data_IF_060247036928
#
_entry.id   IF_060247036928
#
_cell.length_a   1.000
_cell.length_b   1.000
_cell.length_c   1.000
_cell.angle_alpha   90.00
_cell.angle_beta   90.00
_cell.angle_gamma   90.00
#
_symmetry.space_group_name_H-M   'P 1'
#
loop_
_entity.id
_entity.type
_entity.pdbx_description
1 polymer ?
#
# COMPACT_ATOMS: atom_id res chain seq x y z
N UNK A 1 -5.57 -28.64 -10.59
CA UNK A 1 -4.75 -28.81 -9.58
C UNK A 1 -3.39 -28.26 -9.21
N UNK A 2 -2.62 -28.06 -10.65
CA UNK A 2 -1.67 -27.31 -11.01
C UNK A 2 -1.85 -25.50 -10.68
N UNK A 3 -3.53 -25.18 -11.36
CA UNK A 3 -3.58 -23.87 -11.18
C UNK A 3 -3.56 -23.54 -9.17
N UNK A 4 -4.29 -24.28 -8.54
CA UNK A 4 -4.41 -24.35 -7.37
C UNK A 4 -2.82 -24.38 -6.34
N UNK A 5 -2.06 -25.05 -7.18
CA UNK A 5 -0.63 -25.18 -6.38
C UNK A 5 0.01 -24.02 -6.62
N UNK A 6 0.10 -23.23 -7.89
CA UNK A 6 0.68 -22.21 -8.43
C UNK A 6 0.23 -20.37 -7.64
N UNK A 7 -0.78 -21.18 -7.42
CA UNK A 7 -1.73 -19.39 -6.90
C UNK A 7 -1.54 -19.67 -5.25
N UNK A 8 -1.21 -21.23 -4.73
CA UNK A 8 -0.86 -21.13 -3.33
C UNK A 8 0.40 -20.36 -3.36
N UNK A 9 1.81 -20.97 -4.23
CA UNK A 9 2.81 -20.49 -3.69
C UNK A 9 3.08 -18.59 -3.76
N UNK A 10 2.22 -18.12 -4.85
CA UNK A 10 2.18 -16.83 -5.29
C UNK A 10 1.67 -16.02 -3.94
N UNK A 11 0.19 -16.50 -3.27
CA UNK A 11 0.29 -16.37 -2.51
C UNK A 11 1.08 -15.94 -0.98
N UNK A 12 1.61 -17.30 -0.94
CA UNK A 12 2.32 -17.10 0.21
C UNK A 12 3.88 -16.61 -0.50
N UNK A 13 4.24 -15.95 -0.91
CA UNK A 13 5.37 -15.90 -1.30
C UNK A 13 5.12 -13.96 -1.12
N UNK A 14 3.78 -13.63 -1.60
CA UNK A 14 3.24 -12.17 -1.75
C UNK A 14 2.60 -11.99 -0.06
N UNK A 15 2.27 -12.74 1.25
CA UNK A 15 2.53 -12.56 2.32
C UNK A 15 4.06 -12.24 3.07
N UNK A 16 4.75 -13.46 2.45
CA UNK A 16 6.21 -13.28 2.92
C UNK A 16 7.13 -11.49 2.63
N UNK A 17 6.56 -11.04 1.00
CA UNK A 17 6.92 -10.12 0.94
C UNK A 17 6.36 -9.29 1.53
N UNK A 18 4.79 -9.11 1.63
CA UNK A 18 3.97 -7.46 2.36
C UNK A 18 4.85 -7.86 4.04
N UNK A 19 5.13 -8.85 4.52
CA UNK A 19 5.68 -8.96 6.40
C UNK A 19 6.59 -8.16 6.02
N UNK A 20 7.95 -8.98 4.83
CA UNK A 20 8.89 -8.33 4.83
C UNK A 20 9.32 -6.55 4.84
N UNK A 21 8.30 -6.27 3.85
CA UNK A 21 8.04 -5.06 3.49
C UNK A 21 8.03 -3.98 4.78
N UNK A 22 6.70 -4.37 5.15
CA UNK A 22 6.39 -3.80 6.23
C UNK A 22 7.24 -3.33 7.90
N UNK A 23 8.05 -4.60 8.07
CA UNK A 23 9.32 -4.62 9.14
C UNK A 23 10.34 -4.05 8.70
N UNK A 24 10.51 -4.05 7.82
CA UNK A 24 11.70 -2.93 6.63
C UNK A 24 11.06 -1.51 6.77
N UNK A 25 9.86 -1.32 6.53
CA UNK A 25 9.48 0.33 6.51
C UNK A 25 9.64 0.84 8.01
N UNK A 26 8.94 0.16 8.85
CA UNK A 26 8.68 0.54 10.06
C UNK A 26 10.13 0.55 10.96
N UNK A 27 11.10 -0.48 10.68
CA UNK A 27 12.67 0.10 11.39
C UNK A 27 13.39 1.14 10.80
N UNK A 28 12.89 1.40 9.29
CA UNK A 28 13.55 2.58 7.89
C UNK A 28 12.95 3.61 9.00
N UNK A 29 11.14 3.90 8.85
CA UNK A 29 10.52 5.03 10.15
C UNK A 29 11.43 5.35 11.19
N UNK A 30 11.64 4.01 12.09
CA UNK A 30 12.51 4.52 13.27
C UNK A 30 13.51 5.21 13.20
N UNK A 31 14.79 4.96 12.17
CA UNK A 31 15.96 5.51 11.76
C UNK A 31 15.66 6.72 11.48
N UNK A 32 14.65 7.49 10.97
CA UNK A 32 14.36 8.84 10.61
C UNK A 32 13.68 10.22 11.69
N UNK A 33 13.17 8.96 12.11
CA UNK A 33 11.59 9.48 13.55
C UNK A 33 12.16 9.00 14.69
N UNK A 34 12.76 9.46 15.86
CA UNK A 34 12.27 9.12 17.21
C UNK A 34 10.79 8.13 17.28
N UNK A 35 10.78 7.22 18.45
CA UNK A 35 9.09 6.95 18.50
C UNK A 35 8.87 7.05 19.93
N UNK A 36 7.77 8.05 19.91
CA UNK A 36 7.23 8.82 21.45
C UNK A 36 6.98 7.53 22.30
N UNK A 37 6.54 8.19 23.27
CA UNK A 37 5.54 7.04 23.68
C UNK A 37 4.56 6.04 23.70
N UNK A 38 4.22 5.43 23.81
CA UNK A 38 2.96 4.76 23.17
C UNK A 38 1.57 4.73 23.91
N UNK A 39 0.77 6.01 23.52
CA UNK A 39 -0.36 5.89 24.18
C UNK A 39 -1.54 5.54 23.17
N UNK A 40 -2.15 4.33 24.09
CA UNK A 40 -3.65 4.17 22.90
C UNK A 40 -4.41 4.84 22.91
N UNK A 41 -4.79 6.14 23.90
CA UNK A 41 -5.87 6.80 24.39
C UNK A 41 -5.29 8.33 23.29
N UNK A 42 -3.85 8.44 22.94
CA UNK A 42 -4.15 9.22 21.87
C UNK A 42 -4.69 9.57 20.79
N UNK A 43 -4.91 11.14 20.66
CA UNK A 43 -5.41 11.69 19.30
C UNK A 43 -4.51 11.02 17.79
N UNK A 44 -5.31 11.13 16.85
CA UNK A 44 -4.08 11.14 15.84
C UNK A 44 -3.84 11.94 15.43
N UNK A 45 -1.77 11.89 15.40
CA UNK A 45 -1.70 13.19 14.51
C UNK A 45 -0.42 12.21 13.40
N UNK A 46 -0.33 13.55 12.40
CA UNK A 46 0.20 12.92 10.97
C UNK A 46 1.54 12.79 11.62
N UNK A 47 2.70 11.46 11.01
CA UNK A 47 3.96 11.30 11.37
C UNK A 47 4.44 10.35 10.08
N UNK A 48 5.78 10.18 10.41
CA UNK A 48 6.36 9.53 9.32
C UNK A 48 6.15 7.89 9.16
N UNK A 49 5.97 7.04 10.38
CA UNK A 49 4.80 5.95 10.69
C UNK A 49 3.58 5.63 10.16
N UNK A 50 2.79 6.39 10.41
CA UNK A 50 1.75 6.57 10.01
C UNK A 50 1.56 6.70 8.53
N UNK A 51 1.93 7.44 7.87
CA UNK A 51 2.69 8.17 6.13
C UNK A 51 2.79 6.50 5.40
N UNK A 52 4.09 6.31 6.41
CA UNK A 52 4.66 5.61 5.28
C UNK A 52 3.90 3.86 5.67
N UNK A 53 3.40 3.35 6.61
CA UNK A 53 2.59 2.30 6.51
C UNK A 53 1.07 2.55 5.81
N UNK A 54 0.72 3.80 5.71
CA UNK A 54 -0.63 4.16 5.05
C UNK A 54 -0.16 3.39 3.54
N UNK A 55 0.20 4.13 3.09
CA UNK A 55 0.89 4.24 1.73
C UNK A 55 1.74 2.70 1.20
N UNK A 56 2.03 2.14 2.43
CA UNK A 56 2.64 0.74 1.63
C UNK A 56 1.50 -0.23 1.84
N UNK A 57 0.14 -0.16 3.12
CA UNK A 57 -0.69 -0.59 3.09
C UNK A 57 -1.53 -0.40 1.78
N UNK A 58 -1.78 1.33 0.80
CA UNK A 58 -2.19 0.79 0.09
C UNK A 58 -2.12 0.42 -1.17
N UNK A 59 -0.61 0.09 -1.13
CA UNK A 59 -0.05 -0.33 -2.80
C UNK A 59 0.16 -1.79 -2.72
N UNK A 60 -0.20 -2.53 -1.59
CA UNK A 60 -0.43 -3.81 -0.58
C UNK A 60 -1.54 -4.44 -1.26
N UNK A 61 -2.63 -3.47 -0.78
CA UNK A 61 -4.17 -3.63 -0.99
C UNK A 61 -4.07 -3.77 -2.54
N UNK A 62 -4.03 -2.80 -3.12
CA UNK A 62 -3.92 -2.73 -4.62
C UNK A 62 -3.22 -4.19 -5.37
N UNK A 63 -2.18 -4.50 -4.94
CA UNK A 63 -1.18 -5.64 -5.37
C UNK A 63 -1.75 -7.04 -5.04
N UNK A 64 -2.52 -6.67 -3.61
CA UNK A 64 -2.97 -8.33 -3.51
C UNK A 64 -4.53 -8.91 -4.30
N UNK A 65 -5.18 -7.42 -4.57
CA UNK A 65 -6.17 -7.33 -5.33
C UNK A 65 -5.61 -8.02 -6.91
N UNK A 66 -4.96 -6.88 -7.66
CA UNK A 66 -4.36 -7.35 -9.20
C UNK A 66 -3.91 -8.64 -9.48
N UNK A 67 -2.83 -9.57 -8.69
CA UNK A 67 -2.49 -10.30 -8.52
C UNK A 67 -3.01 -11.62 -8.41
N UNK A 68 -4.37 -11.63 -7.83
CA UNK A 68 -5.47 -12.56 -7.13
C UNK A 68 -6.50 -12.43 -8.09
N UNK A 69 -6.55 -11.25 -9.67
CA UNK A 69 -8.10 -11.25 -9.78
C UNK A 69 -7.66 -12.44 -10.32
N UNK A 70 -8.90 -13.41 -10.88
CA UNK A 70 -8.85 -14.11 -12.11
C UNK A 70 -9.46 -13.60 -12.85
N UNK A 71 -9.22 -13.54 -14.56
CA UNK A 71 -10.55 -12.93 -15.73
C UNK A 71 -10.66 -14.06 -16.39
N UNK A 72 -11.11 -13.80 -17.51
CA UNK A 72 -11.22 -15.08 -18.50
C UNK A 72 -11.17 -16.29 -17.89
N UNK A 73 -11.31 -17.91 -18.50
CA UNK A 73 -12.78 -17.81 -19.07
C UNK A 73 -13.85 -17.40 -18.35
N UNK A 74 -13.75 -17.41 -16.76
CA UNK A 74 -14.62 -17.41 -15.81
C UNK A 74 -15.62 -16.05 -15.32
N UNK A 75 -14.67 -15.04 -15.96
CA UNK A 75 -15.08 -13.60 -15.49
C UNK A 75 -14.54 -12.93 -16.37
N UNK A 76 -15.50 -11.23 -16.65
CA UNK A 76 -14.50 -10.53 -17.30
C UNK A 76 -13.15 -10.45 -17.25
N UNK A 77 -11.97 -9.51 -17.91
CA UNK A 77 -10.59 -9.14 -17.55
C UNK A 77 -11.14 -7.89 -16.83
N UNK A 78 -10.01 -7.40 -15.87
CA UNK A 78 -9.93 -6.26 -14.87
C UNK A 78 -10.12 -5.15 -16.22
N UNK A 79 -9.37 -5.28 -17.37
CA UNK A 79 -9.57 -3.67 -18.23
C UNK A 79 -11.07 -3.78 -18.62
N UNK A 80 -11.85 -4.89 -18.71
CA UNK A 80 -13.00 -4.91 -19.52
C UNK A 80 -13.79 -4.20 -18.23
N UNK A 81 -13.70 -4.49 -17.03
CA UNK A 81 -14.49 -4.11 -16.26
C UNK A 81 -13.58 -2.20 -15.58
N UNK A 82 -14.60 -1.34 -16.68
CA UNK A 82 -13.77 0.49 -16.26
C UNK A 82 -14.05 0.86 -15.00
N UNK A 83 -15.18 0.33 -14.08
CA UNK A 83 -14.70 0.97 -12.63
C UNK A 83 -13.97 0.78 -11.96
N UNK A 84 -13.68 -1.16 -11.84
CA UNK A 84 -12.71 -1.77 -11.45
C UNK A 84 -11.33 -1.47 -11.49
N UNK A 85 -11.13 -1.23 -13.10
CA UNK A 85 -10.02 -0.71 -13.46
C UNK A 85 -9.26 0.37 -12.91
N UNK A 86 -10.11 1.60 -13.23
CA UNK A 86 -10.33 2.92 -13.10
C UNK A 86 -9.98 3.12 -11.20
N UNK A 87 -10.89 2.23 -10.03
CA UNK A 87 -10.47 2.11 -9.23
C UNK A 87 -9.26 1.74 -8.91
N UNK A 88 -8.39 0.82 -9.21
CA UNK A 88 -7.22 0.41 -8.90
C UNK A 88 -6.14 1.40 -9.28
N UNK A 89 -6.47 1.60 -10.48
CA UNK A 89 -5.48 3.09 -10.97
C UNK A 89 -5.66 4.13 -10.09
N UNK A 90 -6.58 4.62 -9.81
CA UNK A 90 -7.18 5.96 -9.06
C UNK A 90 -6.39 5.77 -7.27
N UNK A 91 -6.53 4.38 -6.73
CA UNK A 91 -6.24 4.21 -5.53
C UNK A 91 -4.43 3.81 -5.52
N UNK A 92 -4.00 3.41 -6.61
CA UNK A 92 -2.07 3.34 -6.79
C UNK A 92 -1.75 4.78 -7.37
N UNK A 93 -2.48 5.48 -7.94
CA UNK A 93 -2.20 7.28 -7.98
C UNK A 93 -2.06 7.73 -6.30
N UNK A 94 -2.89 7.97 -5.74
CA UNK A 94 -2.98 8.17 -4.44
C UNK A 94 -1.75 7.84 -3.70
N UNK A 95 -1.30 6.46 -3.44
CA UNK A 95 0.08 5.52 -2.96
C UNK A 95 1.04 6.67 -3.93
N UNK A 96 1.01 6.40 -4.95
CA UNK A 96 2.45 7.56 -5.73
C UNK A 96 2.27 8.37 -5.51
N UNK A 97 1.07 9.20 -5.38
CA UNK A 97 1.56 10.85 -5.08
C UNK A 97 1.71 11.10 -3.83
N UNK A 98 0.83 10.84 -3.00
CA UNK A 98 1.91 9.94 -1.36
C UNK A 98 3.19 10.44 -1.43
N UNK A 99 3.93 9.04 -2.33
CA UNK A 99 5.15 8.90 -1.81
C UNK A 99 6.03 9.72 -2.49
N UNK A 100 5.31 10.03 -3.34
CA UNK A 100 6.59 11.75 -4.43
C UNK A 100 5.99 13.24 -4.03
N UNK A 101 4.97 13.33 -3.12
CA UNK A 101 4.93 14.70 -2.98
C UNK A 101 3.92 15.24 -4.11
N UNK A 102 3.75 14.48 -5.29
CA UNK A 102 3.53 15.02 -6.70
C UNK A 102 2.11 16.11 -6.96
N UNK A 103 1.15 15.59 -5.66
CA UNK A 103 -0.27 16.51 -5.02
C UNK A 103 0.14 17.47 -4.16
N UNK A 104 0.17 18.19 -3.83
CA UNK A 104 1.23 18.51 -2.09
C UNK A 104 -0.33 18.94 -1.21
N UNK A 105 -1.50 19.35 -2.20
CA UNK A 105 -2.92 19.58 -1.99
C UNK A 105 -3.42 18.53 -1.25
N UNK A 106 -3.20 17.41 -1.95
CA UNK A 106 -3.81 15.94 -2.15
C UNK A 106 -3.04 15.44 -0.66
N UNK A 107 -2.04 15.50 -1.01
CA UNK A 107 -1.25 14.85 0.80
C UNK A 107 -1.34 15.52 2.10
N UNK A 108 -1.55 16.62 2.23
CA UNK A 108 -1.96 17.84 3.14
C UNK A 108 -2.84 17.39 3.12
N UNK A 109 -4.47 16.97 2.77
CA UNK A 109 -5.67 16.81 3.18
C UNK A 109 -5.39 15.25 3.13
N UNK A 110 -4.63 14.63 3.29
CA UNK A 110 -4.36 12.87 3.78
C UNK A 110 -3.77 13.21 4.58
N UNK A 111 -2.93 14.10 5.13
CA UNK A 111 -2.06 14.13 6.51
C UNK A 111 -0.95 13.43 6.34
N UNK A 112 -0.56 13.31 4.60
CA UNK A 112 0.75 13.12 4.90
C UNK A 112 1.66 13.75 4.55
N UNK A 113 2.73 13.04 5.41
CA UNK A 113 4.33 13.83 6.14
C UNK A 113 5.05 13.77 4.87
N UNK A 114 5.72 15.38 4.55
CA UNK A 114 6.53 15.37 3.81
C UNK A 114 7.80 15.00 4.04
N UNK A 115 8.37 13.67 2.93
CA UNK A 115 9.45 12.92 3.51
C UNK A 115 10.68 13.88 2.34
N UNK A 116 11.48 14.07 3.50
CA UNK A 116 13.15 14.66 3.21
C UNK A 116 13.74 13.89 2.35
N UNK A 117 13.84 14.57 0.75
CA UNK A 117 15.36 14.23 -0.41
C UNK A 117 16.52 13.99 0.97
N UNK A 118 17.06 13.14 0.88
CA UNK A 118 18.32 13.24 1.27
C UNK A 118 19.70 13.84 0.34
#
# INVERSE_FOLDING_TARGET
MLMSVCFLCISRAKFALHIVTLVYITNLSHVFEERGPIDLEAKFEPNLLNTAIYLLGLSQQVSTFAINFQGRPFREGIRENSALYWGLVGAEAVAFSGATDFMPDLNRWLQIVEMADS
#
